data_IF_654513413291
#
_entry.id   IF_654513413291
#
_cell.length_a   1.000
_cell.length_b   1.000
_cell.length_c   1.000
_cell.angle_alpha   90.00
_cell.angle_beta   90.00
_cell.angle_gamma   90.00
#
_symmetry.space_group_name_H-M   'P 1'
#
loop_
_entity.id
_entity.type
_entity.pdbx_description
1 polymer ?
#
# COMPACT_ATOMS: atom_id res chain seq x y z
N UNK A 1 -20.32 25.95 -11.23
CA UNK A 1 -18.97 26.34 -11.20
C UNK A 1 -18.58 25.32 -10.02
N UNK A 2 -16.95 25.36 -10.45
CA UNK A 2 -16.23 24.13 -9.77
C UNK A 2 -15.32 25.08 -8.87
N UNK A 3 -15.03 25.24 -7.69
CA UNK A 3 -14.31 26.00 -6.69
C UNK A 3 -13.22 25.28 -6.10
N UNK A 4 -13.44 24.49 -5.55
CA UNK A 4 -12.62 23.83 -4.76
C UNK A 4 -12.10 22.18 -5.32
N UNK A 5 -11.16 21.34 -5.34
CA UNK A 5 -11.09 20.02 -5.53
C UNK A 5 -9.74 19.51 -4.37
N UNK A 6 -10.54 18.61 -3.74
CA UNK A 6 -9.46 17.79 -2.60
C UNK A 6 -9.38 16.39 -3.04
N UNK A 7 -7.91 15.84 -2.76
CA UNK A 7 -7.27 15.46 -3.43
C UNK A 7 -6.14 14.15 -2.48
N UNK A 8 -6.00 12.94 -2.84
CA UNK A 8 -5.67 12.17 -1.87
C UNK A 8 -3.47 12.55 -2.70
N UNK A 9 -3.41 12.97 -3.79
CA UNK A 9 -2.56 13.53 -4.08
C UNK A 9 -1.33 12.36 -4.22
N UNK A 10 -2.06 11.89 -4.95
CA UNK A 10 -1.90 10.64 -6.07
C UNK A 10 -0.94 11.30 -7.39
N UNK A 11 0.58 10.92 -7.51
CA UNK A 11 1.33 11.55 -8.66
C UNK A 11 1.03 11.44 -9.61
N UNK A 12 -0.31 11.24 -10.52
CA UNK A 12 -1.25 10.77 -11.23
C UNK A 12 -2.12 12.24 -11.79
N UNK A 13 -2.07 12.48 -9.86
CA UNK A 13 -3.10 13.82 -9.79
C UNK A 13 -2.28 15.34 -9.61
N UNK A 14 -1.16 15.10 -8.61
CA UNK A 14 -0.43 15.76 -8.30
C UNK A 14 1.20 15.70 -9.48
N UNK A 15 1.88 14.92 -10.00
CA UNK A 15 2.98 14.85 -10.42
C UNK A 15 3.23 15.71 -11.74
N UNK A 16 4.97 15.81 -11.87
CA UNK A 16 5.56 17.11 -12.31
C UNK A 16 4.87 17.26 -14.11
N UNK A 17 4.13 15.95 -14.78
CA UNK A 17 3.96 16.15 -15.94
C UNK A 17 2.22 15.74 -16.17
N UNK A 18 1.61 16.34 -17.02
CA UNK A 18 -0.27 16.28 -17.44
C UNK A 18 -0.49 16.14 -16.26
N UNK A 19 -0.37 16.89 -14.83
CA UNK A 19 -1.59 17.17 -13.65
C UNK A 19 -2.74 16.85 -14.44
N UNK A 20 -3.96 16.68 -13.68
CA UNK A 20 -5.21 16.82 -13.67
C UNK A 20 -5.70 17.91 -13.09
N UNK A 21 -4.93 18.57 -12.18
CA UNK A 21 -4.56 20.08 -11.59
C UNK A 21 -4.56 21.08 -12.62
N UNK A 22 -2.75 20.62 -13.42
CA UNK A 22 -2.80 21.59 -14.34
C UNK A 22 -4.29 21.93 -15.26
N UNK A 23 -4.60 20.45 -15.63
CA UNK A 23 -5.77 20.76 -16.84
C UNK A 23 -6.83 21.42 -16.10
N UNK A 24 -7.41 21.47 -14.73
CA UNK A 24 -8.55 21.87 -14.90
C UNK A 24 -8.08 23.37 -14.32
N UNK A 25 -6.78 23.47 -14.04
CA UNK A 25 -6.97 25.12 -13.82
C UNK A 25 -6.62 25.75 -15.02
N UNK A 26 -6.14 25.18 -16.38
CA UNK A 26 -6.82 25.80 -17.42
C UNK A 26 -8.69 25.93 -17.99
N UNK A 27 -9.42 24.96 -17.10
CA UNK A 27 -10.64 25.16 -17.37
C UNK A 27 -11.72 25.88 -16.18
N UNK A 28 -10.96 26.18 -15.09
CA UNK A 28 -11.23 26.77 -14.26
C UNK A 28 -10.05 27.36 -13.41
N UNK A 29 -9.78 28.62 -13.50
CA UNK A 29 -8.69 29.31 -13.18
C UNK A 29 -8.51 29.63 -11.59
N UNK A 30 -9.34 29.92 -11.25
CA UNK A 30 -9.85 29.95 -9.89
C UNK A 30 -9.95 28.67 -9.00
N UNK A 31 -9.54 27.57 -9.29
CA UNK A 31 -9.87 26.75 -8.68
C UNK A 31 -9.08 26.75 -7.27
N UNK A 32 -9.34 26.08 -6.22
CA UNK A 32 -8.25 25.77 -5.24
C UNK A 32 -7.95 24.20 -5.16
N UNK A 33 -7.36 23.78 -5.11
CA UNK A 33 -6.20 22.53 -4.87
C UNK A 33 -6.49 22.31 -3.43
N UNK A 34 -7.09 21.28 -2.72
CA UNK A 34 -6.69 20.65 -0.84
C UNK A 34 -5.91 19.05 -1.57
N UNK A 35 -4.80 19.26 -0.68
CA UNK A 35 -4.31 18.26 -0.67
C UNK A 35 -5.05 17.35 0.75
N UNK A 36 -5.01 16.09 1.17
CA UNK A 36 -5.48 15.42 1.93
C UNK A 36 -4.44 15.26 2.91
N UNK A 37 -4.65 15.80 4.16
CA UNK A 37 -3.45 16.16 4.93
C UNK A 37 -2.93 14.95 5.63
N UNK A 38 -4.28 13.89 6.10
CA UNK A 38 -4.19 13.02 6.57
C UNK A 38 -3.01 12.00 5.75
N UNK A 39 -3.09 12.05 4.39
CA UNK A 39 -2.72 10.92 3.08
C UNK A 39 -1.49 11.74 3.54
N UNK A 40 -1.15 13.02 2.93
CA UNK A 40 0.01 13.83 2.84
C UNK A 40 1.14 13.07 4.46
N UNK A 41 0.31 13.19 5.55
CA UNK A 41 1.12 12.95 6.83
C UNK A 41 1.48 10.93 7.02
N UNK A 42 0.33 9.90 6.16
CA UNK A 42 0.95 9.03 6.28
C UNK A 42 2.01 8.60 5.41
N UNK A 43 2.06 9.33 4.36
CA UNK A 43 2.84 9.23 3.16
C UNK A 43 4.26 9.78 3.82
N UNK A 44 4.36 11.01 4.14
CA UNK A 44 5.53 11.72 5.67
C UNK A 44 6.04 10.20 6.16
N UNK A 45 5.38 9.81 7.24
CA UNK A 45 5.46 8.75 8.11
C UNK A 45 5.78 7.52 7.12
N UNK A 46 5.74 7.26 6.19
CA UNK A 46 5.92 5.78 5.08
C UNK A 46 7.25 6.04 4.43
N UNK A 47 7.59 7.18 3.93
CA UNK A 47 9.06 7.64 3.71
C UNK A 47 9.62 7.82 4.83
N UNK A 48 9.74 8.22 5.87
CA UNK A 48 10.68 8.30 7.16
C UNK A 48 10.73 6.76 7.46
N UNK A 49 9.64 5.61 7.81
CA UNK A 49 10.23 4.66 7.84
C UNK A 49 11.06 3.82 7.27
N UNK A 50 11.24 4.87 6.16
CA UNK A 50 12.05 3.47 5.33
C UNK A 50 13.69 3.83 5.40
N UNK A 51 14.28 5.01 6.63
CA UNK A 51 15.30 5.67 7.52
C UNK A 51 15.56 4.94 8.27
N UNK A 52 14.73 4.61 8.48
CA UNK A 52 14.88 3.48 10.09
C UNK A 52 14.69 2.20 10.35
N UNK A 53 15.95 1.47 10.19
CA UNK A 53 16.18 -0.03 9.42
C UNK A 53 15.91 -1.19 10.32
N UNK A 54 15.31 -0.74 12.01
CA UNK A 54 14.15 -1.35 12.90
C UNK A 54 13.42 -1.27 12.62
N UNK A 55 12.68 -0.40 11.85
CA UNK A 55 11.37 -0.40 11.53
C UNK A 55 10.76 -1.14 10.36
N UNK A 56 12.38 -1.53 9.46
CA UNK A 56 12.50 -2.10 7.82
C UNK A 56 11.87 -3.67 8.59
N UNK A 57 12.83 -3.96 9.69
CA UNK A 57 12.88 -5.20 10.12
C UNK A 57 11.97 -5.87 10.66
N UNK A 58 11.52 -4.86 11.37
CA UNK A 58 9.70 -5.33 12.17
C UNK A 58 8.88 -5.29 11.55
N UNK A 59 8.73 -4.63 10.25
CA UNK A 59 7.68 -4.74 9.53
C UNK A 59 7.84 -5.86 8.47
N UNK A 60 8.97 -6.74 8.29
CA UNK A 60 9.23 -7.42 7.66
C UNK A 60 8.72 -8.70 8.59
N UNK A 61 9.52 -8.67 9.89
CA UNK A 61 8.75 -9.88 10.51
C UNK A 61 7.03 -10.07 10.53
N UNK A 62 6.71 -8.97 11.21
CA UNK A 62 4.95 -8.84 11.43
C UNK A 62 4.35 -10.04 9.93
N UNK A 63 4.90 -8.95 8.49
CA UNK A 63 4.61 -9.16 7.45
C UNK A 63 4.44 -10.74 7.10
N UNK A 64 5.74 -11.69 7.49
CA UNK A 64 6.35 -12.82 7.20
C UNK A 64 5.11 -13.90 8.04
N UNK A 65 5.10 -13.58 9.63
CA UNK A 65 3.97 -14.00 10.14
C UNK A 65 3.49 -14.18 9.92
N UNK A 66 2.07 -13.01 9.26
CA UNK A 66 1.32 -12.95 8.93
C UNK A 66 0.72 -13.62 7.28
N UNK A 67 2.07 -13.81 6.63
CA UNK A 67 1.90 -14.96 5.44
C UNK A 67 2.10 -16.26 5.64
N UNK A 68 3.14 -16.59 6.71
CA UNK A 68 2.82 -18.03 7.27
C UNK A 68 1.41 -18.64 7.43
N UNK A 69 0.62 -17.35 8.43
CA UNK A 69 -0.99 -17.70 8.84
C UNK A 69 -1.48 -17.82 7.80
N UNK A 70 -1.80 -16.75 6.82
CA UNK A 70 -2.65 -16.72 5.79
C UNK A 70 -2.97 -17.99 4.47
N UNK A 71 -1.38 -18.80 4.79
CA UNK A 71 -1.73 -19.67 3.86
C UNK A 71 -1.18 -21.22 4.50
N UNK A 72 -1.43 -20.95 5.58
CA UNK A 72 -1.74 -21.86 6.47
C UNK A 72 -2.54 -23.06 6.25
N UNK A 73 -3.80 -23.65 5.63
CA UNK A 73 -4.58 -24.04 5.29
C UNK A 73 -3.99 -24.83 4.14
N UNK A 74 -3.54 -24.11 2.93
CA UNK A 74 -3.00 -24.37 1.97
C UNK A 74 -1.60 -25.59 2.29
N UNK A 75 -1.30 -24.83 3.39
CA UNK A 75 0.38 -25.33 3.47
C UNK A 75 -0.17 -27.02 4.31
N UNK A 76 -0.79 -26.84 4.83
CA UNK A 76 -1.41 -28.35 5.35
C UNK A 76 -2.17 -29.04 4.79
N UNK A 77 -3.39 -28.75 3.95
CA UNK A 77 -3.69 -29.27 2.28
C UNK A 77 -2.18 -29.91 1.67
N UNK A 78 -1.39 -29.61 1.47
CA UNK A 78 -0.52 -30.05 0.87
C UNK A 78 0.79 -30.89 1.42
N UNK A 79 1.09 -30.45 2.58
CA UNK A 79 1.64 -31.61 3.44
C UNK A 79 1.00 -32.42 3.74
N UNK A 80 -0.28 -32.74 4.16
CA UNK A 80 -1.08 -34.25 3.82
C UNK A 80 -1.25 -34.98 2.49
N UNK A 81 -0.74 -34.14 1.68
CA UNK A 81 -1.05 -34.79 0.20
C UNK A 81 0.90 -35.39 0.06
N UNK A 82 1.48 -34.64 0.33
CA UNK A 82 2.89 -35.75 0.62
C UNK A 82 3.30 -36.68 1.20
N UNK A 83 2.01 -36.46 2.97
CA UNK A 83 2.02 -37.62 3.37
C UNK A 83 1.47 -38.80 3.40
N UNK A 84 0.11 -38.65 2.26
CA UNK A 84 -0.32 -39.85 1.36
C UNK A 84 0.68 -40.52 0.36
N UNK A 85 1.12 -39.41 -0.45
CA UNK A 85 2.15 -40.16 -1.41
C UNK A 85 3.43 -40.94 -0.77
N UNK A 86 3.75 -40.38 0.18
CA UNK A 86 5.46 -40.93 0.93
C UNK A 86 5.17 -42.27 1.91
N UNK A 87 3.62 -42.37 2.24
CA UNK A 87 2.93 -43.08 3.08
C UNK A 87 3.61 -42.76 4.29
N UNK A 88 3.66 -41.55 4.66
CA UNK A 88 3.90 -41.18 6.07
C UNK A 88 2.60 -40.89 7.13
N UNK A 89 2.88 -41.14 8.75
CA UNK A 89 1.86 -40.88 9.53
C UNK A 89 1.22 -39.44 9.64
N UNK A 90 0.08 -39.44 9.30
CA UNK A 90 -0.78 -38.03 9.67
C UNK A 90 -0.66 -37.60 10.17
N UNK A 91 0.14 -36.13 10.18
CA UNK A 91 0.42 -35.02 11.69
C UNK A 91 -0.89 -34.82 12.08
#
# INVERSE_FOLDING_TARGET
KLVAFALDGASVIIGAKNRVVQKLSKICPYIVYNHCIAHHLALACKDSQKQLDYFIIAKATIKDIYKFYKNFAKRINILQEYQQILDFPKL
#
